data_IF_206101888124
#
_entry.id   IF_206101888124
#
_cell.length_a   1.000
_cell.length_b   1.000
_cell.length_c   1.000
_cell.angle_alpha   90.00
_cell.angle_beta   90.00
_cell.angle_gamma   90.00
#
_symmetry.space_group_name_H-M   'P 1'
#
loop_
_entity.id
_entity.type
_entity.pdbx_description
1 polymer ?
#
# COMPACT_ATOMS: atom_id res chain seq x y z
N UNK A 1 -8.06 22.13 19.68
CA UNK A 1 -8.06 20.59 19.56
C UNK A 1 -7.28 20.74 18.16
N UNK A 2 -6.18 19.81 18.22
CA UNK A 2 -5.31 19.47 16.43
C UNK A 2 -6.62 18.71 15.73
N UNK A 3 -6.90 19.10 14.55
CA UNK A 3 -7.70 18.39 13.20
C UNK A 3 -6.96 17.91 12.24
N UNK A 4 -6.78 16.87 11.99
CA UNK A 4 -5.69 16.62 10.88
C UNK A 4 -7.28 15.71 9.77
N UNK A 5 -6.76 15.23 8.56
CA UNK A 5 -7.02 14.68 7.50
C UNK A 5 -6.29 13.86 6.57
N UNK A 6 -6.90 12.33 6.78
CA UNK A 6 -6.18 11.89 5.22
C UNK A 6 -7.07 12.03 4.27
N UNK A 7 -6.40 12.33 3.16
CA UNK A 7 -6.64 12.79 1.53
C UNK A 7 -6.93 11.49 0.71
N UNK A 8 -7.09 10.20 0.65
CA UNK A 8 -6.87 9.82 -0.24
C UNK A 8 -8.11 9.23 -1.51
N UNK A 9 -7.36 9.60 -3.00
CA UNK A 9 -7.83 9.46 -3.84
C UNK A 9 -8.27 8.11 -4.36
N UNK A 10 -9.50 8.11 -4.50
CA UNK A 10 -10.54 6.32 -4.55
C UNK A 10 -10.31 5.95 -5.75
N UNK A 11 -8.83 5.82 -6.53
CA UNK A 11 -8.68 4.92 -7.82
C UNK A 11 -7.96 3.54 -7.58
N UNK A 12 -8.02 2.98 -6.44
CA UNK A 12 -7.57 1.85 -5.51
C UNK A 12 -7.32 1.66 -4.77
N UNK A 13 -6.57 0.17 -4.49
CA UNK A 13 -6.50 0.59 -2.47
C UNK A 13 -4.94 1.19 -2.22
N UNK A 14 -5.07 1.36 -0.92
CA UNK A 14 -3.86 1.87 -0.22
C UNK A 14 -2.63 1.08 -0.32
N UNK A 15 -1.46 1.33 -1.02
CA UNK A 15 -0.38 0.28 -0.63
C UNK A 15 0.49 1.00 0.10
N UNK A 16 1.86 0.44 0.34
CA UNK A 16 2.84 0.40 1.42
C UNK A 16 3.55 1.92 1.42
N UNK A 17 3.56 2.42 -0.12
CA UNK A 17 3.96 3.85 -0.09
C UNK A 17 3.33 5.16 0.65
N UNK A 18 1.80 4.46 0.45
CA UNK A 18 0.69 5.72 1.42
C UNK A 18 0.79 5.60 2.98
N UNK A 19 1.62 4.45 3.36
CA UNK A 19 1.20 4.14 5.04
C UNK A 19 2.29 5.52 5.71
N UNK A 20 3.09 5.84 5.16
CA UNK A 20 3.54 6.99 5.71
C UNK A 20 2.62 8.35 6.06
N UNK A 21 1.72 8.71 4.88
CA UNK A 21 0.91 9.95 5.18
C UNK A 21 -0.28 9.19 6.37
N UNK A 22 -0.74 7.64 6.22
CA UNK A 22 -1.95 7.11 7.18
C UNK A 22 -1.03 7.17 8.62
N UNK A 23 -0.53 6.66 8.92
CA UNK A 23 0.18 6.28 10.27
C UNK A 23 1.00 7.58 10.50
N UNK A 24 1.32 8.30 10.22
CA UNK A 24 1.78 9.88 10.89
C UNK A 24 0.63 10.58 11.13
N UNK A 25 -0.52 10.79 10.09
CA UNK A 25 -1.63 11.36 10.88
C UNK A 25 -2.32 10.96 11.67
N UNK A 26 -2.62 9.72 12.24
CA UNK A 26 -3.08 8.70 12.99
C UNK A 26 -2.41 8.88 14.30
N UNK A 27 -0.89 8.72 14.09
CA UNK A 27 -0.01 9.14 15.40
C UNK A 27 -0.15 10.50 16.03
N UNK A 28 -0.04 11.43 14.66
CA UNK A 28 -0.20 12.53 15.54
C UNK A 28 -1.73 12.92 16.12
N UNK A 29 -2.60 12.41 15.51
CA UNK A 29 -4.36 12.61 16.08
C UNK A 29 -4.01 12.66 17.69
N UNK A 30 -3.73 10.98 17.61
CA UNK A 30 -3.72 10.33 19.05
C UNK A 30 -2.78 10.80 20.29
N UNK A 31 -1.21 11.45 19.53
CA UNK A 31 -0.25 12.32 20.40
C UNK A 31 -0.85 13.74 21.16
N UNK A 32 -1.67 14.22 20.44
CA UNK A 32 -2.18 15.15 20.46
C UNK A 32 -3.86 15.51 21.20
N UNK A 33 -4.53 14.04 21.38
CA UNK A 33 -5.86 13.73 21.22
C UNK A 33 -6.88 14.53 20.59
N UNK A 34 -6.27 14.70 19.22
CA UNK A 34 -7.09 15.47 18.23
C UNK A 34 -8.18 14.56 17.20
N UNK A 35 -8.60 15.19 16.56
CA UNK A 35 -9.60 14.85 15.50
C UNK A 35 -9.02 14.47 14.17
N UNK A 36 -9.01 13.36 13.48
CA UNK A 36 -8.60 12.60 12.07
C UNK A 36 -9.86 12.61 11.46
N UNK A 37 -9.78 13.48 10.47
CA UNK A 37 -11.04 13.06 9.20
C UNK A 37 -10.45 11.69 8.15
N UNK A 38 -11.30 11.32 7.42
CA UNK A 38 -10.87 10.38 6.50
C UNK A 38 -12.30 11.19 5.30
N UNK A 39 -11.29 11.99 4.68
CA UNK A 39 -11.92 13.14 3.70
C UNK A 39 -11.87 12.25 2.42
N UNK A 40 -12.44 11.60 1.38
CA UNK A 40 -12.31 11.09 0.16
C UNK A 40 -11.66 12.08 -0.55
N UNK A 41 -10.51 12.48 -1.34
CA UNK A 41 -10.54 13.34 -2.51
C UNK A 41 -10.96 12.63 -3.96
N UNK A 42 -12.59 12.44 -3.39
CA UNK A 42 -13.59 12.02 -5.07
C UNK A 42 -13.47 13.17 -5.67
N UNK A 43 -12.67 13.99 -6.33
CA UNK A 43 -12.59 14.96 -7.35
C UNK A 43 -13.19 14.27 -8.39
N UNK A 44 -13.68 14.38 -9.93
CA UNK A 44 -13.51 13.83 -10.98
C UNK A 44 -11.96 13.51 -11.73
N UNK A 45 -12.17 12.01 -12.11
CA UNK A 45 -10.30 11.56 -12.09
C UNK A 45 -10.09 12.11 -13.93
N UNK A 46 -9.48 11.85 -14.45
CA UNK A 46 -8.62 11.86 -15.47
C UNK A 46 -9.39 10.11 -16.27
N UNK A 47 -9.03 9.73 -17.13
CA UNK A 47 -9.31 8.67 -18.32
C UNK A 47 -8.37 7.64 -16.92
N UNK A 48 -6.50 7.81 -17.28
CA UNK A 48 -5.77 7.09 -16.42
C UNK A 48 -5.72 6.93 -14.76
N UNK A 49 -6.59 8.07 -14.13
CA UNK A 49 -6.70 8.04 -12.53
C UNK A 49 -8.21 8.22 -12.93
N UNK A 50 -8.99 7.23 -13.21
CA UNK A 50 -10.42 6.95 -12.80
C UNK A 50 -10.86 6.71 -11.23
N UNK A 51 -12.19 7.21 -10.88
CA UNK A 51 -12.75 6.73 -9.36
C UNK A 51 -13.28 5.63 -10.01
N UNK A 52 -13.07 4.85 -8.81
CA UNK A 52 -13.10 3.28 -8.37
C UNK A 52 -14.09 3.04 -7.07
N UNK A 53 -15.50 2.52 -7.57
CA UNK A 53 -16.51 2.40 -6.69
C UNK A 53 -15.92 1.20 -5.97
N UNK A 54 -15.00 0.64 -6.12
CA UNK A 54 -15.24 -0.35 -4.94
C UNK A 54 -13.90 0.64 -3.81
N UNK A 55 -13.01 0.98 -4.90
CA UNK A 55 -11.77 1.40 -4.05
C UNK A 55 -11.94 2.40 -2.46
N UNK A 56 -13.51 2.92 -2.44
CA UNK A 56 -14.10 3.35 -1.14
C UNK A 56 -13.65 2.32 -0.40
N UNK A 57 -14.56 0.80 -0.52
CA UNK A 57 -14.10 0.26 0.57
C UNK A 57 -12.89 -0.28 0.88
N UNK A 58 -11.89 -0.60 -0.40
CA UNK A 58 -10.86 -0.80 -0.36
C UNK A 58 -9.79 -0.27 0.67
N UNK A 59 -9.80 0.91 0.80
CA UNK A 59 -9.25 2.29 1.11
C UNK A 59 -9.67 1.86 3.03
N UNK A 60 -10.97 2.09 3.08
CA UNK A 60 -11.36 1.79 4.69
C UNK A 60 -11.00 0.48 5.43
N UNK A 61 -10.89 -1.08 4.57
CA UNK A 61 -10.55 -1.83 4.76
C UNK A 61 -8.63 -1.81 5.28
N UNK A 62 -8.14 -1.03 4.39
CA UNK A 62 -6.71 -1.16 4.85
C UNK A 62 -6.17 -0.64 5.76
N UNK A 63 -6.79 0.92 5.99
CA UNK A 63 -6.48 2.20 7.11
C UNK A 63 -7.24 1.19 8.14
N UNK A 64 -8.58 0.21 8.75
CA UNK A 64 -8.99 -0.42 9.45
C UNK A 64 -7.63 -1.95 9.99
N UNK A 65 -7.61 -2.57 8.89
CA UNK A 65 -6.21 -3.25 9.20
C UNK A 65 -4.53 -2.76 9.94
N UNK A 66 -4.46 -1.33 9.43
CA UNK A 66 -3.40 -0.46 9.71
C UNK A 66 -3.65 0.10 11.08
N UNK A 67 -4.81 -0.23 11.65
CA UNK A 67 -4.75 0.22 12.40
C UNK A 67 -5.03 1.55 12.95
N UNK A 68 -5.38 2.33 11.77
CA UNK A 68 -5.67 3.86 11.67
C UNK A 68 -7.02 4.31 12.18
N UNK A 69 -7.59 5.14 13.11
CA UNK A 69 -8.57 5.71 13.73
C UNK A 69 -9.08 7.09 13.29
N UNK A 70 -10.24 7.07 12.47
CA UNK A 70 -10.58 7.92 11.89
C UNK A 70 -12.26 8.42 12.70
N UNK A 71 -12.70 9.80 13.12
CA UNK A 71 -13.96 10.55 13.72
C UNK A 71 -14.83 10.48 12.70
N UNK A 72 -14.48 11.07 11.51
CA UNK A 72 -15.29 11.09 10.97
C UNK A 72 -15.15 10.71 8.91
N UNK A 73 -16.28 10.49 7.84
CA UNK A 73 -15.66 10.49 6.63
C UNK A 73 -16.61 11.18 5.91
N UNK A 74 -15.88 11.77 5.08
CA UNK A 74 -16.54 13.24 4.41
C UNK A 74 -15.95 12.32 2.82
N UNK A 75 -16.25 13.14 2.12
CA UNK A 75 -16.45 13.21 0.43
C UNK A 75 -16.50 14.30 0.07
N UNK A 76 -15.16 14.42 -1.00
CA UNK A 76 -15.89 16.12 -1.81
C UNK A 76 -16.96 16.00 -2.36
N UNK A 77 -17.01 15.20 -3.55
CA UNK A 77 -18.42 15.31 -4.51
C UNK A 77 -19.88 15.98 -3.84
N UNK A 78 -19.58 15.46 -2.24
CA UNK A 78 -20.83 16.06 -1.36
C UNK A 78 -20.49 17.35 -1.41
N UNK A 79 -20.01 18.20 -1.72
CA UNK A 79 -19.17 19.50 -1.07
C UNK A 79 -19.19 20.23 -2.28
N UNK A 80 -19.57 20.03 -3.76
CA UNK A 80 -19.15 20.75 -5.13
C UNK A 80 -20.04 21.58 -5.11
N UNK A 81 -21.35 21.77 -4.34
CA UNK A 81 -22.21 22.73 -4.17
C UNK A 81 -21.45 24.00 -3.15
N UNK A 82 -20.65 23.95 -2.38
CA UNK A 82 -19.94 24.59 -1.26
C UNK A 82 -18.43 25.01 -2.42
N UNK A 83 -18.04 24.40 -2.91
CA UNK A 83 -16.58 25.04 -3.97
C UNK A 83 -17.06 25.30 -4.67
N UNK A 84 -18.79 25.57 -5.44
CA UNK A 84 -19.11 26.31 -6.44
C UNK A 84 -19.62 28.34 -6.11
N UNK A 85 -20.27 28.05 -4.23
CA UNK A 85 -20.42 29.48 -4.01
C UNK A 85 -19.01 30.01 -3.85
N UNK A 86 -18.03 29.27 -3.25
CA UNK A 86 -16.89 29.57 -2.81
C UNK A 86 -15.89 29.69 -4.35
N UNK A 87 -16.28 29.75 -5.21
CA UNK A 87 -15.64 30.16 -6.77
C UNK A 87 -16.20 31.34 -6.79
N UNK A 88 -17.68 31.77 -6.76
CA UNK A 88 -18.12 32.68 -7.30
C UNK A 88 -17.66 33.83 -5.90
N UNK A 89 -17.18 33.83 -5.21
CA UNK A 89 -16.58 34.57 -3.83
C UNK A 89 -14.88 34.78 -4.44
N UNK A 90 -14.55 33.80 -5.08
CA UNK A 90 -12.95 33.79 -5.58
C UNK A 90 -13.40 35.20 -7.09
N UNK A 91 -14.19 34.76 -8.21
CA UNK A 91 -14.28 35.19 -9.17
C UNK A 91 -14.74 36.60 -8.61
N UNK A 92 -15.41 37.10 -8.35
CA UNK A 92 -15.87 38.05 -7.09
C UNK A 92 -14.93 39.69 -6.99
N UNK A 93 -13.66 38.36 -6.64
CA UNK A 93 -12.57 39.55 -5.83
C UNK A 93 -11.53 40.34 -7.67
N UNK A 94 -12.21 39.62 -8.49
CA UNK A 94 -11.49 39.31 -9.86
C UNK A 94 -9.81 39.38 -10.15
N UNK A 95 -9.54 38.50 -9.32
CA UNK A 95 -8.53 37.48 -8.73
C UNK A 95 -8.57 36.21 -9.85
N UNK A 96 -9.87 35.65 -10.36
CA UNK A 96 -9.35 34.83 -10.67
C UNK A 96 -10.77 35.25 -12.19
N UNK A 97 -10.54 34.02 -13.36
CA UNK A 97 -11.15 34.51 -14.33
C UNK A 97 -12.03 33.47 -14.97
N UNK A 98 -12.64 33.28 -16.10
CA UNK A 98 -12.65 32.16 -17.06
C UNK A 98 -11.31 32.41 -18.40
N UNK A 99 -11.38 31.22 -18.33
CA UNK A 99 -10.51 31.20 -20.18
C UNK A 99 -10.89 30.05 -20.95
N UNK A 100 -11.32 30.25 -22.22
CA UNK A 100 -11.45 29.77 -23.09
C UNK A 100 -10.56 29.54 -24.27
N UNK A 101 -9.31 29.68 -24.13
CA UNK A 101 -7.76 29.27 -24.83
C UNK A 101 -7.91 28.27 -24.90
N UNK A 102 -7.55 27.66 -26.61
CA UNK A 102 -6.91 26.18 -26.20
C UNK A 102 -5.66 25.79 -25.20
N UNK A 103 -4.91 24.83 -24.81
CA UNK A 103 -3.82 24.11 -24.69
C UNK A 103 -2.76 24.89 -25.41
N UNK A 104 -2.52 24.71 -26.67
CA UNK A 104 -1.35 25.13 -27.52
C UNK A 104 -1.03 26.71 -27.67
N UNK A 105 -2.26 27.44 -27.44
CA UNK A 105 -1.65 28.48 -27.19
C UNK A 105 -1.49 29.65 -26.08
N UNK A 106 -1.79 28.40 -24.96
CA UNK A 106 -1.91 28.76 -23.58
C UNK A 106 -0.77 28.07 -22.79
N UNK A 107 0.17 27.16 -23.72
CA UNK A 107 1.20 26.62 -23.66
C UNK A 107 2.59 27.72 -23.79
N UNK A 108 2.32 28.27 -25.58
CA UNK A 108 2.80 29.66 -25.83
C UNK A 108 2.72 30.76 -25.04
N UNK A 109 1.47 31.07 -24.54
CA UNK A 109 1.56 32.40 -23.63
C UNK A 109 2.22 32.05 -22.36
N UNK A 110 2.33 30.99 -22.11
CA UNK A 110 3.07 30.29 -20.74
C UNK A 110 4.36 30.84 -21.21
N UNK A 111 5.37 30.26 -21.94
CA UNK A 111 6.54 30.25 -22.66
C UNK A 111 6.80 31.75 -23.20
N UNK A 112 5.65 32.59 -23.56
CA UNK A 112 6.42 33.84 -23.69
C UNK A 112 6.02 34.83 -22.51
N UNK A 113 5.62 33.91 -21.20
CA UNK A 113 5.52 35.02 -20.58
C UNK A 113 4.03 36.25 -20.45
N UNK A 114 3.57 35.77 -21.35
CA UNK A 114 2.30 36.55 -21.65
C UNK A 114 1.00 35.98 -21.10
N UNK A 115 0.15 37.02 -20.84
CA UNK A 115 -1.14 36.57 -20.24
C UNK A 115 -2.08 36.96 -21.48
N UNK A 116 -3.16 35.59 -21.22
CA UNK A 116 -4.39 35.73 -22.26
C UNK A 116 -5.04 36.59 -22.61
N UNK A 117 -5.79 36.84 -23.70
CA UNK A 117 -6.89 38.15 -23.53
C UNK A 117 -7.91 38.22 -22.89
N UNK A 118 -8.06 37.09 -22.18
CA UNK A 118 -9.29 36.62 -21.39
C UNK A 118 -8.67 37.04 -19.66
N UNK A 119 -7.92 37.16 -19.44
CA UNK A 119 -7.35 37.93 -18.22
C UNK A 119 -7.38 39.54 -17.61
N UNK A 120 -8.14 40.38 -18.71
CA UNK A 120 -8.48 41.86 -18.37
C UNK A 120 -10.44 42.02 -18.38
N UNK A 121 -10.67 40.49 -18.42
CA UNK A 121 -12.24 40.70 -18.46
C UNK A 121 -12.73 41.12 -16.91
N UNK A 122 -13.70 42.07 -17.69
CA UNK A 122 -14.31 42.53 -15.54
C UNK A 122 -15.40 41.37 -15.34
N UNK A 123 -15.04 41.64 -13.80
CA UNK A 123 -15.97 40.84 -12.70
C UNK A 123 -17.16 40.14 -13.97
N UNK A 124 -18.06 41.21 -14.05
CA UNK A 124 -19.62 41.01 -14.74
C UNK A 124 -19.34 39.61 -15.73
N UNK A 125 -18.28 39.86 -16.71
CA UNK A 125 -17.96 39.03 -18.01
C UNK A 125 -17.80 37.88 -16.94
N UNK A 126 -16.91 37.55 -16.56
CA UNK A 126 -16.26 36.41 -15.60
C UNK A 126 -17.58 35.82 -14.82
N UNK A 127 -18.10 36.11 -14.02
CA UNK A 127 -19.42 35.20 -13.43
C UNK A 127 -20.16 35.10 -14.66
N UNK A 128 -20.38 35.75 -15.57
CA UNK A 128 -21.87 35.39 -16.71
C UNK A 128 -21.07 33.92 -17.78
N UNK A 129 -19.52 33.93 -18.04
CA UNK A 129 -19.12 33.05 -18.54
C UNK A 129 -18.89 31.55 -17.23
N UNK A 130 -19.00 31.91 -15.98
CA UNK A 130 -18.47 30.82 -14.99
C UNK A 130 -19.95 30.03 -14.81
N UNK A 131 -21.34 30.82 -14.83
CA UNK A 131 -22.76 30.36 -14.97
C UNK A 131 -22.97 29.41 -16.04
N UNK A 132 -22.66 30.17 -17.39
CA UNK A 132 -22.45 29.44 -18.79
C UNK A 132 -21.77 28.03 -18.83
N UNK A 133 -20.60 27.79 -17.75
CA UNK A 133 -19.81 26.47 -17.70
C UNK A 133 -20.75 25.64 -16.95
N UNK A 134 -21.18 26.43 -15.94
CA UNK A 134 -22.44 25.67 -15.03
C UNK A 134 -23.48 24.75 -15.67
N UNK A 135 -23.74 25.56 -16.62
CA UNK A 135 -25.28 25.56 -17.59
C UNK A 135 -25.19 24.52 -18.41
N UNK A 136 -23.91 24.00 -19.27
CA UNK A 136 -23.90 23.37 -20.48
C UNK A 136 -23.32 24.03 -21.35
N UNK A 137 -23.54 25.12 -21.32
CA UNK A 137 -22.70 26.36 -22.68
C UNK A 137 -21.27 25.95 -23.31
N UNK A 138 -20.48 25.27 -22.23
CA UNK A 138 -18.97 24.59 -22.78
C UNK A 138 -18.81 23.39 -23.15
N UNK A 139 -18.01 22.91 -23.66
CA UNK A 139 -18.01 21.45 -23.55
C UNK A 139 -16.91 20.65 -22.78
N UNK A 140 -16.15 19.79 -22.38
CA UNK A 140 -15.24 19.35 -21.74
C UNK A 140 -13.64 20.40 -22.78
N UNK A 141 -12.79 20.59 -21.88
CA UNK A 141 -11.98 21.42 -22.17
C UNK A 141 -12.31 22.42 -23.08
N UNK A 142 -13.28 23.38 -23.20
CA UNK A 142 -13.60 24.76 -23.74
C UNK A 142 -13.31 25.89 -22.98
N UNK A 143 -13.34 25.50 -21.73
CA UNK A 143 -13.27 26.12 -20.63
C UNK A 143 -13.24 26.38 -19.45
N UNK A 144 -11.83 26.91 -18.32
CA UNK A 144 -11.53 26.48 -17.76
C UNK A 144 -11.59 27.84 -16.59
N UNK A 145 -11.50 27.75 -15.13
CA UNK A 145 -11.15 28.97 -14.25
C UNK A 145 -9.41 28.99 -14.08
N UNK A 146 -9.10 30.32 -13.97
CA UNK A 146 -7.65 30.29 -13.42
C UNK A 146 -7.59 31.35 -12.33
N UNK A 147 -6.39 30.93 -11.44
CA UNK A 147 -5.97 32.03 -10.53
C UNK A 147 -5.40 33.26 -11.38
N UNK A 148 -5.15 34.46 -11.23
CA UNK A 148 -4.35 35.37 -11.68
C UNK A 148 -3.42 35.39 -10.92
N UNK A 149 -2.14 34.67 -11.47
CA UNK A 149 -0.71 34.39 -10.78
C UNK A 149 0.18 35.36 -11.65
N UNK A 150 1.66 35.77 -11.29
CA UNK A 150 2.56 36.23 -11.55
C UNK A 150 3.01 35.51 -13.13
N UNK A 151 2.97 35.93 -14.34
CA UNK A 151 3.08 35.75 -15.59
C UNK A 151 4.33 35.54 -15.99
N UNK A 152 4.95 36.15 -14.93
CA UNK A 152 6.48 36.11 -15.25
C UNK A 152 7.38 35.03 -13.68
N UNK A 153 6.59 34.19 -13.23
CA UNK A 153 7.18 33.48 -12.68
C UNK A 153 8.01 32.46 -12.67
N UNK A 154 9.23 32.38 -12.32
CA UNK A 154 10.24 31.48 -13.02
C UNK A 154 9.64 30.10 -12.83
N UNK A 155 8.59 29.15 -12.10
CA UNK A 155 8.41 28.15 -12.61
C UNK A 155 6.80 28.56 -13.56
N UNK A 156 6.66 28.07 -14.41
CA UNK A 156 5.78 27.94 -15.13
C UNK A 156 4.66 27.08 -15.09
N UNK A 157 4.56 26.06 -14.04
CA UNK A 157 3.17 25.50 -13.24
C UNK A 157 2.27 26.68 -12.37
N UNK A 158 3.09 27.56 -11.67
CA UNK A 158 2.36 28.59 -11.06
C UNK A 158 1.62 29.67 -12.05
N UNK A 159 1.77 29.99 -13.51
CA UNK A 159 1.33 31.10 -14.70
C UNK A 159 0.10 30.20 -14.90
N UNK A 160 -0.70 31.44 -14.09
CA UNK A 160 -2.50 31.59 -13.98
C UNK A 160 -2.93 29.91 -14.51
N UNK A 161 -2.67 29.30 -12.35
CA UNK A 161 -3.29 28.15 -12.90
C UNK A 161 -4.48 27.55 -12.81
N UNK A 162 -5.24 26.40 -13.48
CA UNK A 162 -6.20 26.12 -13.47
C UNK A 162 -6.56 25.56 -11.97
N UNK A 163 -8.08 25.92 -11.76
CA UNK A 163 -8.66 25.85 -10.33
C UNK A 163 -9.94 25.43 -10.53
N UNK A 164 -10.93 24.97 -11.75
CA UNK A 164 -12.02 24.55 -12.20
C UNK A 164 -11.70 23.82 -13.47
N UNK A 165 -12.28 22.82 -13.99
CA UNK A 165 -12.13 22.25 -15.21
C UNK A 165 -13.53 21.66 -15.44
N UNK A 166 -14.11 21.67 -16.59
CA UNK A 166 -15.18 21.03 -17.24
C UNK A 166 -14.47 19.38 -17.61
N UNK A 167 -15.57 18.54 -16.88
CA UNK A 167 -15.64 17.04 -17.36
C UNK A 167 -16.95 16.40 -16.99
N UNK A 168 -17.15 15.76 -18.21
CA UNK A 168 -18.51 15.19 -18.52
C UNK A 168 -18.27 13.19 -17.94
N UNK A 169 -17.39 13.23 -17.78
CA UNK A 169 -17.19 11.66 -17.42
C UNK A 169 -18.48 11.03 -15.83
N UNK A 170 -18.97 10.32 -15.93
CA UNK A 170 -20.18 9.49 -14.88
C UNK A 170 -19.28 9.63 -13.56
N UNK A 171 -19.72 10.24 -12.52
CA UNK A 171 -18.92 10.20 -11.08
C UNK A 171 -20.24 8.58 -10.49
N UNK A 172 -18.95 8.16 -9.70
CA UNK A 172 -19.76 6.98 -8.95
C UNK A 172 -20.67 6.99 -7.95
N UNK A 173 -20.51 8.32 -7.17
CA UNK A 173 -21.20 9.08 -6.30
C UNK A 173 -22.56 9.40 -6.33
N UNK A 174 -22.50 10.67 -7.69
CA UNK A 174 -23.40 11.56 -7.36
C UNK A 174 -23.61 11.58 -9.42
N UNK A 175 -23.27 10.84 -10.25
CA UNK A 175 -23.40 10.90 -11.33
C UNK A 175 -23.00 11.92 -12.62
N UNK A 176 -23.90 12.50 -13.01
CA UNK A 176 -23.86 13.35 -13.79
C UNK A 176 -24.14 15.12 -13.33
N UNK A 177 -24.79 14.59 -11.97
CA UNK A 177 -25.46 16.13 -11.56
C UNK A 177 -24.14 17.48 -11.24
N UNK A 178 -22.67 16.41 -11.34
CA UNK A 178 -21.82 18.29 -11.45
C UNK A 178 -21.28 17.82 -12.99
N UNK A 179 -20.68 18.89 -13.35
CA UNK A 179 -20.17 19.11 -14.87
C UNK A 179 -18.77 19.77 -14.53
N UNK A 180 -18.75 20.81 -13.30
CA UNK A 180 -17.48 21.72 -13.51
C UNK A 180 -17.09 21.42 -12.45
N UNK A 181 -16.20 20.89 -12.25
CA UNK A 181 -14.99 20.33 -11.29
C UNK A 181 -13.78 20.67 -10.18
N UNK A 182 -13.41 21.29 -9.26
CA UNK A 182 -13.03 21.91 -8.90
C UNK A 182 -11.62 20.86 -8.81
N UNK A 183 -10.11 21.49 -8.48
CA UNK A 183 -8.75 21.65 -9.02
C UNK A 183 -8.40 21.44 -7.91
N UNK A 184 -7.02 20.19 -7.45
CA UNK A 184 -7.18 20.13 -5.71
C UNK A 184 -6.17 21.64 -5.00
N UNK A 185 -5.86 22.35 -5.41
CA UNK A 185 -5.55 23.46 -4.30
C UNK A 185 -6.81 24.49 -4.52
N UNK A 186 -7.88 24.33 -5.22
CA UNK A 186 -9.08 25.36 -4.88
C UNK A 186 -9.45 24.23 -3.63
N UNK A 187 -9.98 23.19 -4.33
CA UNK A 187 -10.89 22.16 -3.15
C UNK A 187 -10.46 22.26 -1.93
N UNK A 188 -9.12 22.02 -1.85
CA UNK A 188 -8.40 21.87 -0.53
C UNK A 188 -8.56 23.34 0.88
N UNK A 189 -8.03 24.44 -0.80
CA UNK A 189 -8.34 25.52 0.43
C UNK A 189 -9.48 25.96 0.85
N UNK A 190 -10.36 25.72 0.57
CA UNK A 190 -11.40 25.62 1.10
C UNK A 190 -11.90 24.46 1.99
N UNK A 191 -11.58 23.34 1.66
CA UNK A 191 -12.31 22.61 2.38
C UNK A 191 -11.15 21.72 4.16
N UNK A 192 -9.70 22.43 3.81
CA UNK A 192 -9.21 22.38 4.79
C UNK A 192 -9.82 23.69 5.81
N UNK A 193 -10.07 24.60 5.88
CA UNK A 193 -10.69 25.44 6.07
C UNK A 193 -12.15 25.89 6.65
N UNK A 194 -13.08 25.31 6.23
CA UNK A 194 -14.29 24.59 6.55
C UNK A 194 -14.17 23.25 7.67
N UNK A 195 -13.74 22.89 7.29
CA UNK A 195 -13.81 21.51 8.17
C UNK A 195 -13.03 21.67 9.56
N UNK A 196 -11.98 22.92 9.71
CA UNK A 196 -11.85 23.26 10.68
C UNK A 196 -10.16 22.53 10.87
N UNK A 197 -9.30 22.18 9.92
CA UNK A 197 -8.44 21.54 10.03
C UNK A 197 -7.21 21.75 10.19
N UNK A 198 -6.74 21.74 11.13
CA UNK A 198 -5.78 22.66 11.87
C UNK A 198 -3.88 22.41 11.49
N UNK A 199 -3.26 20.94 11.34
CA UNK A 199 -2.52 20.58 10.69
C UNK A 199 -2.12 19.98 9.63
N UNK A 200 -1.76 20.00 7.96
CA UNK A 200 -1.75 19.27 6.94
C UNK A 200 -0.48 18.61 6.96
N UNK A 201 -0.53 17.57 7.41
CA UNK A 201 0.58 16.58 7.20
C UNK A 201 0.77 15.49 6.07
N UNK A 202 1.39 16.37 4.96
CA UNK A 202 1.74 15.53 3.72
C UNK A 202 2.84 15.33 3.02
N UNK A 203 3.11 15.16 1.99
CA UNK A 203 4.64 14.61 1.36
C UNK A 203 5.11 15.98 0.72
N UNK A 204 6.29 16.21 0.57
CA UNK A 204 7.16 17.35 0.55
C UNK A 204 6.63 17.61 -1.21
N UNK A 205 6.12 16.49 -2.04
CA UNK A 205 5.79 16.63 -3.36
C UNK A 205 4.65 18.42 -3.24
N UNK A 206 3.96 18.41 -2.38
CA UNK A 206 3.01 19.02 -2.50
C UNK A 206 2.68 20.50 -1.98
N UNK A 207 4.20 21.05 -2.12
CA UNK A 207 4.77 22.21 -1.47
C UNK A 207 4.20 23.54 -2.40
N UNK A 208 4.25 23.09 -3.74
CA UNK A 208 3.86 23.80 -4.83
C UNK A 208 2.01 24.13 -4.82
N UNK A 209 1.79 23.06 -4.28
CA UNK A 209 0.18 23.26 -3.77
C UNK A 209 -0.09 24.11 -2.18
N UNK A 210 0.76 24.12 -1.45
CA UNK A 210 0.40 24.85 -0.49
C UNK A 210 0.73 26.31 -0.38
N UNK A 211 1.77 26.56 -1.51
CA UNK A 211 1.68 27.76 -2.22
C UNK A 211 0.18 28.67 -2.61
N UNK A 212 -0.41 27.74 -3.83
CA UNK A 212 -1.47 27.79 -4.29
C UNK A 212 -2.73 28.37 -2.91
N UNK A 213 -2.55 27.46 -2.23
CA UNK A 213 -3.99 27.29 -1.27
C UNK A 213 -3.61 28.56 -0.06
N UNK A 214 -2.49 28.94 0.38
CA UNK A 214 -2.04 30.22 0.87
C UNK A 214 -2.69 31.41 0.00
N UNK A 215 -2.11 31.34 -1.32
CA UNK A 215 -2.79 32.66 -1.77
C UNK A 215 -4.03 32.92 -2.49
N UNK A 216 -4.94 31.40 -2.31
CA UNK A 216 -6.55 31.10 -2.27
C UNK A 216 -6.79 31.73 -0.81
N UNK A 217 -6.19 31.37 0.28
CA UNK A 217 -6.81 32.04 1.36
C UNK A 217 -6.59 33.08 1.59
N UNK A 218 -5.42 34.00 1.76
CA UNK A 218 -5.30 35.46 1.11
C UNK A 218 -6.11 36.19 0.60
N UNK A 219 -6.41 35.48 -0.65
CA UNK A 219 -7.69 36.83 -1.74
C UNK A 219 -8.78 35.92 -1.23
N UNK A 220 -9.35 35.33 -0.40
CA UNK A 220 -10.84 35.37 -0.01
C UNK A 220 -10.02 35.47 1.80
N UNK A 221 -9.57 35.85 2.06
CA UNK A 221 -9.27 36.60 3.71
C UNK A 221 -9.61 35.64 4.76
N UNK A 222 -9.12 34.16 4.06
CA UNK A 222 -9.38 33.46 4.99
C UNK A 222 -8.39 33.24 6.48
N UNK A 223 -8.40 33.94 7.57
CA UNK A 223 -8.10 33.81 8.69
C UNK A 223 -7.40 32.46 9.66
N UNK A 224 -8.25 31.85 9.29
CA UNK A 224 -8.52 30.77 10.26
C UNK A 224 -7.80 29.52 8.86
N UNK A 225 -6.68 29.50 8.70
CA UNK A 225 -6.10 28.43 7.53
C UNK A 225 -5.29 27.48 8.60
N UNK A 226 -5.12 26.28 8.15
CA UNK A 226 -3.90 25.14 8.98
C UNK A 226 -2.08 25.24 8.24
N UNK A 227 -1.52 24.79 9.55
CA UNK A 227 -0.16 24.84 9.24
C UNK A 227 -0.03 23.20 7.94
N UNK A 228 0.82 24.03 7.30
CA UNK A 228 1.72 22.84 6.40
C UNK A 228 2.53 22.18 7.20
N UNK A 229 2.79 20.85 7.44
CA UNK A 229 4.06 20.17 8.06
C UNK A 229 4.25 19.15 7.01
N UNK A 230 5.58 18.96 6.24
CA UNK A 230 5.82 18.02 5.49
C UNK A 230 6.51 16.67 5.48
N UNK A 231 6.53 15.90 5.02
CA UNK A 231 7.32 14.56 5.51
C UNK A 231 8.22 13.98 4.14
N UNK A 232 9.36 13.63 4.08
CA UNK A 232 10.22 13.57 2.94
C UNK A 232 9.63 11.92 2.53
N UNK A 233 9.24 11.24 0.95
CA UNK A 233 8.97 10.35 0.58
C UNK A 233 9.23 9.02 0.54
N UNK A 234 8.55 7.90 1.04
CA UNK A 234 9.06 6.73 1.14
C UNK A 234 8.96 6.18 0.14
N UNK A 235 10.40 5.38 -0.31
CA UNK A 235 10.28 4.38 -2.14
C UNK A 235 10.92 3.39 -0.95
N UNK A 236 10.95 2.18 -2.25
CA UNK A 236 11.57 1.20 -1.50
C UNK A 236 12.45 0.73 -2.74
N UNK A 237 13.36 0.00 -2.47
CA UNK A 237 14.52 -0.04 -3.64
C UNK A 237 13.80 -1.59 -4.18
N UNK A 238 13.90 -0.99 -5.36
CA UNK A 238 13.93 -2.28 -6.38
C UNK A 238 12.12 -2.70 -6.57
N UNK A 239 11.11 -1.54 -5.95
CA UNK A 239 9.89 -1.98 -5.97
C UNK A 239 9.04 -0.57 -6.77
N UNK A 240 8.36 -0.43 -7.64
CA UNK A 240 7.83 -0.07 -8.25
C UNK A 240 6.40 -0.01 -7.72
N UNK A 241 5.75 1.05 -6.85
CA UNK A 241 4.71 1.06 -6.76
C UNK A 241 3.57 1.91 -8.03
N UNK A 242 2.36 0.91 -8.23
CA UNK A 242 1.61 1.92 -9.05
C UNK A 242 0.33 1.26 -9.28
N UNK A 243 -0.80 2.12 -8.85
CA UNK A 243 -1.96 1.33 -8.31
C UNK A 243 -2.79 1.28 -9.84
N UNK A 244 -2.45 2.44 -11.18
CA UNK A 244 -2.86 1.99 -12.22
C UNK A 244 -1.99 0.75 -12.89
N UNK A 245 -0.67 0.50 -13.23
CA UNK A 245 -0.08 -0.68 -13.30
C UNK A 245 -0.72 -1.96 -12.69
N UNK A 246 -1.23 -2.29 -11.18
CA UNK A 246 -1.56 -3.30 -10.52
C UNK A 246 -3.03 -3.52 -11.47
N UNK A 247 -4.03 -2.31 -11.50
CA UNK A 247 -5.25 -2.42 -12.16
C UNK A 247 -5.15 -3.06 -13.40
N UNK A 248 -4.29 -2.47 -14.36
CA UNK A 248 -4.08 -3.19 -15.59
C UNK A 248 -3.58 -4.71 -15.78
N UNK A 249 -3.03 -4.93 -14.59
CA UNK A 249 -2.29 -6.01 -14.49
C UNK A 249 -3.40 -7.04 -14.25
N UNK A 250 -4.11 -6.91 -12.99
CA UNK A 250 -5.57 -7.37 -12.68
C UNK A 250 -6.56 -7.72 -13.63
N UNK A 251 -6.63 -6.95 -14.51
CA UNK A 251 -8.16 -6.91 -15.42
C UNK A 251 -7.38 -7.75 -16.68
N UNK A 252 -6.03 -8.14 -16.95
CA UNK A 252 -4.92 -8.72 -17.89
C UNK A 252 -5.09 -10.51 -17.53
N UNK A 253 -5.11 -10.36 -16.17
CA UNK A 253 -5.24 -11.46 -15.06
C UNK A 253 -3.97 -11.96 -15.03
N UNK A 254 -2.93 -11.03 -14.97
CA UNK A 254 -1.92 -11.66 -14.49
C UNK A 254 -1.04 -11.02 -13.22
N UNK A 255 -2.31 -10.75 -12.38
CA UNK A 255 -2.15 -10.64 -11.06
C UNK A 255 -3.69 -11.43 -10.72
N UNK A 256 -3.53 -11.75 -9.17
CA UNK A 256 -4.53 -12.72 -8.97
C UNK A 256 -5.80 -11.94 -8.22
N UNK A 257 -5.77 -10.17 -7.74
CA UNK A 257 -6.43 -9.40 -7.22
C UNK A 257 -5.23 -8.27 -6.43
N UNK A 258 -6.28 -7.29 -5.34
CA UNK A 258 -5.72 -6.74 -4.87
C UNK A 258 -4.69 -7.12 -3.83
N UNK A 259 -5.33 -8.24 -3.63
CA UNK A 259 -4.14 -8.81 -2.19
C UNK A 259 -3.24 -10.04 -2.82
N UNK A 260 -3.20 -9.82 -4.40
CA UNK A 260 -1.68 -10.42 -5.07
C UNK A 260 -0.71 -10.03 -4.40
N UNK A 261 0.56 -10.85 -4.13
CA UNK A 261 1.76 -10.42 -3.10
C UNK A 261 2.48 -9.23 -3.62
N UNK A 262 2.23 -9.06 -5.20
CA UNK A 262 3.03 -8.36 -5.84
C UNK A 262 2.74 -6.97 -5.91
N UNK A 263 0.77 -6.59 -5.56
CA UNK A 263 0.67 -5.66 -5.53
C UNK A 263 1.28 -4.32 -4.28
N UNK A 264 1.67 -4.76 -3.33
CA UNK A 264 2.29 -4.44 -1.85
C UNK A 264 0.88 -3.36 -1.33
N UNK A 265 -0.35 -3.64 -1.92
CA UNK A 265 -1.10 -3.27 -0.87
C UNK A 265 -1.69 -3.55 0.37
N UNK A 266 -2.30 -2.55 1.51
CA UNK A 266 -2.30 -3.54 3.04
C UNK A 266 -3.12 -4.46 2.83
N UNK A 267 -4.12 -5.08 1.74
CA UNK A 267 -4.29 -6.44 1.56
C UNK A 267 -3.29 -7.39 1.21
N UNK A 268 -2.74 -6.95 0.24
CA UNK A 268 -1.70 -7.68 0.13
C UNK A 268 -0.51 -8.56 1.32
N UNK A 269 0.16 -7.08 2.21
CA UNK A 269 0.35 -7.52 3.23
C UNK A 269 -0.12 -8.11 4.32
N UNK A 270 -1.53 -7.71 4.22
CA UNK A 270 -2.39 -8.68 5.61
C UNK A 270 -2.48 -10.50 4.94
N UNK A 271 -2.58 -10.35 3.54
CA UNK A 271 -2.28 -11.63 3.17
C UNK A 271 -1.38 -12.90 3.38
N UNK A 272 -0.10 -11.00 2.96
CA UNK A 272 1.10 -11.80 3.50
C UNK A 272 1.73 -12.63 4.74
N UNK A 273 0.98 -12.07 6.04
CA UNK A 273 1.13 -12.46 7.34
C UNK A 273 2.05 -10.96 8.14
N UNK A 274 1.86 -9.90 7.38
CA UNK A 274 2.66 -8.88 8.05
C UNK A 274 1.70 -8.12 9.26
N UNK A 275 2.06 -7.96 9.65
CA UNK A 275 1.51 -7.62 11.59
C UNK A 275 1.32 -6.11 10.98
N UNK A 276 -0.03 -5.60 11.45
CA UNK A 276 -0.27 -4.08 10.97
C UNK A 276 0.85 -3.04 12.16
N UNK A 277 1.03 -3.34 13.22
CA UNK A 277 1.61 -2.85 14.10
C UNK A 277 3.47 -3.15 13.70
N UNK A 278 3.63 -4.01 13.00
CA UNK A 278 5.04 -4.31 12.18
C UNK A 278 4.85 -2.70 11.32
N UNK A 279 4.14 -3.04 10.93
CA UNK A 279 3.81 -1.73 9.72
C UNK A 279 4.01 -0.06 10.16
N UNK A 280 3.65 -0.30 11.42
CA UNK A 280 3.32 0.87 12.35
C UNK A 280 4.60 1.53 12.86
N UNK A 281 5.43 0.10 13.04
CA UNK A 281 6.85 0.56 13.96
C UNK A 281 7.66 1.14 12.82
N UNK A 282 7.67 0.25 11.65
CA UNK A 282 8.41 0.48 10.42
C UNK A 282 8.43 1.82 9.71
N UNK A 283 6.97 2.57 9.59
CA UNK A 283 6.63 4.09 9.21
C UNK A 283 7.42 5.16 10.65
N UNK A 284 7.36 4.70 11.84
CA UNK A 284 7.42 5.83 12.69
C UNK A 284 9.05 5.26 13.10
N UNK A 285 9.77 4.35 12.72
CA UNK A 285 11.59 4.37 13.13
C UNK A 285 11.88 5.57 12.50
N UNK A 286 11.07 6.14 11.32
CA UNK A 286 12.27 6.65 10.41
C UNK A 286 11.83 8.93 11.26
N UNK A 287 10.77 8.30 11.99
CA UNK A 287 10.02 9.71 12.38
C UNK A 287 9.57 10.90 11.32
N UNK A 288 9.61 12.53 11.39
CA UNK A 288 9.17 12.79 11.16
C UNK A 288 10.19 13.58 10.39
N UNK A 289 10.70 13.68 9.16
CA UNK A 289 11.79 14.60 8.29
C UNK A 289 11.43 14.55 6.87
N UNK A 290 12.23 15.95 6.39
CA UNK A 290 11.84 16.28 5.14
C UNK A 290 13.02 15.26 4.22
N UNK A 291 13.52 14.38 4.46
CA UNK A 291 14.69 13.71 4.03
C UNK A 291 14.07 12.48 3.42
N UNK A 292 14.21 12.53 2.33
CA UNK A 292 13.44 10.92 1.57
C UNK A 292 14.34 9.75 1.65
N UNK A 293 13.16 9.16 2.31
CA UNK A 293 13.49 7.74 2.42
C UNK A 293 13.46 6.44 1.37
N UNK A 294 14.77 5.97 1.05
CA UNK A 294 14.30 4.68 0.09
C UNK A 294 15.18 3.64 1.14
N UNK A 295 14.58 2.23 1.00
CA UNK A 295 14.85 0.98 2.28
C UNK A 295 14.70 0.35 1.51
N UNK A 296 15.43 -0.68 2.05
CA UNK A 296 14.88 -2.13 1.31
C UNK A 296 13.82 -2.72 1.90
N UNK A 297 13.03 -3.71 1.31
CA UNK A 297 11.98 -4.37 2.05
C UNK A 297 12.30 -5.02 3.13
N UNK A 298 13.32 -5.58 3.43
CA UNK A 298 14.24 -6.11 4.86
C UNK A 298 14.01 -5.59 5.66
N UNK A 299 13.86 -4.49 6.00
CA UNK A 299 13.37 -3.41 6.80
C UNK A 299 12.43 -3.31 7.44
N UNK A 300 10.69 -3.49 6.73
CA UNK A 300 9.63 -4.05 6.88
C UNK A 300 9.48 -5.66 7.58
N UNK A 301 10.12 -6.23 6.74
CA UNK A 301 10.39 -7.60 6.95
C UNK A 301 10.89 -7.88 8.61
N UNK A 302 12.11 -7.58 8.96
CA UNK A 302 12.62 -6.91 10.39
C UNK A 302 11.67 -6.83 11.58
N UNK A 303 11.03 -5.99 10.88
CA UNK A 303 9.96 -5.40 11.95
C UNK A 303 8.95 -6.30 12.53
N UNK A 304 8.43 -7.17 11.65
CA UNK A 304 7.79 -7.85 11.66
C UNK A 304 8.19 -9.83 11.83
N UNK A 305 9.11 -9.81 11.78
CA UNK A 305 10.23 -10.96 12.27
C UNK A 305 10.16 -10.46 14.09
N UNK A 306 10.16 -9.24 14.33
CA UNK A 306 10.32 -9.36 15.65
C UNK A 306 9.50 -9.74 16.56
N UNK A 307 8.25 -8.99 15.65
CA UNK A 307 6.24 -9.58 16.26
C UNK A 307 6.20 -10.82 16.06
N UNK A 308 6.73 -11.60 15.34
CA UNK A 308 5.89 -12.89 14.72
C UNK A 308 6.75 -14.03 15.24
N UNK A 309 8.13 -13.84 15.43
CA UNK A 309 9.30 -14.95 15.98
C UNK A 309 8.61 -15.95 16.78
N UNK A 310 8.74 -15.11 18.00
CA UNK A 310 8.05 -15.72 19.69
C UNK A 310 6.97 -16.76 19.46
N UNK A 311 5.63 -16.06 18.77
CA UNK A 311 4.52 -16.72 18.73
C UNK A 311 4.69 -17.61 17.49
N UNK A 312 5.02 -17.88 16.27
CA UNK A 312 5.32 -18.74 15.29
C UNK A 312 5.93 -20.26 15.64
N UNK A 313 5.04 -21.26 15.65
CA UNK A 313 5.17 -22.69 15.64
C UNK A 313 6.10 -23.13 14.42
N UNK A 314 7.11 -23.79 14.53
CA UNK A 314 7.79 -24.27 13.68
C UNK A 314 7.41 -25.28 12.85
N UNK A 315 7.29 -25.69 11.75
CA UNK A 315 7.39 -27.30 10.99
C UNK A 315 7.73 -27.01 9.76
N UNK A 316 8.43 -28.06 9.44
CA UNK A 316 8.63 -28.50 7.83
C UNK A 316 7.85 -28.38 6.57
N UNK A 317 8.67 -27.75 5.66
CA UNK A 317 7.67 -27.57 4.52
C UNK A 317 9.61 -27.83 3.82
N UNK A 318 9.65 -28.94 2.48
CA UNK A 318 10.24 -29.53 1.44
C UNK A 318 9.78 -29.27 0.51
N UNK A 319 10.17 -28.07 -0.10
CA UNK A 319 10.31 -27.50 -1.58
C UNK A 319 11.58 -28.53 -3.00
N UNK A 320 9.92 -28.98 -3.63
CA UNK A 320 10.59 -29.80 -5.02
C UNK A 320 11.80 -31.25 -3.93
N UNK A 321 10.56 -32.29 -3.25
CA UNK A 321 10.55 -33.02 -3.01
C UNK A 321 11.52 -34.13 -3.33
N UNK A 322 13.03 -34.98 -2.97
CA UNK A 322 13.31 -35.85 -3.66
C UNK A 322 13.49 -37.10 -2.83
N UNK A 323 13.00 -38.19 -3.01
CA UNK A 323 13.25 -38.93 -2.40
C UNK A 323 14.27 -40.04 -2.23
N UNK A 324 14.54 -40.11 -0.39
CA UNK A 324 16.03 -40.71 0.04
C UNK A 324 15.45 -42.20 0.74
N UNK A 325 16.02 -42.99 0.22
CA UNK A 325 15.94 -44.43 1.09
C UNK A 325 17.49 -44.61 2.09
N UNK A 326 17.12 -44.04 3.50
CA UNK A 326 18.28 -44.76 4.64
C UNK A 326 18.60 -45.89 5.08
N UNK A 327 19.43 -46.39 4.42
CA UNK A 327 20.24 -47.95 4.50
C UNK A 327 20.64 -48.13 6.29
N UNK A 328 20.19 -49.19 7.10
CA UNK A 328 20.84 -49.16 8.14
C UNK A 328 20.45 -48.39 9.29
N UNK A 329 19.32 -47.73 9.09
CA UNK A 329 17.94 -46.83 10.01
C UNK A 329 17.78 -48.20 10.96
N UNK A 330 18.19 -47.81 12.46
CA UNK A 330 17.24 -48.60 13.77
C UNK A 330 15.74 -48.28 13.39
N UNK A 331 15.22 -49.53 14.23
CA UNK A 331 13.37 -49.33 14.28
C UNK A 331 13.53 -47.90 14.78
N UNK A 332 12.58 -46.93 14.60
CA UNK A 332 11.99 -45.71 15.05
C UNK A 332 10.70 -45.18 14.23
N UNK A 333 9.76 -44.99 14.70
CA UNK A 333 8.51 -44.42 14.34
C UNK A 333 8.47 -42.97 13.94
N UNK A 334 8.77 -42.35 15.47
CA UNK A 334 8.75 -40.85 15.38
C UNK A 334 9.87 -40.16 15.59
N UNK A 335 10.21 -38.98 15.09
CA UNK A 335 11.34 -38.24 15.40
C UNK A 335 10.39 -36.86 16.24
N UNK A 336 11.10 -36.70 17.42
CA UNK A 336 10.29 -35.36 18.70
C UNK A 336 11.56 -34.06 18.08
N UNK A 337 10.45 -33.26 17.24
CA UNK A 337 11.10 -32.07 17.50
C UNK A 337 10.41 -30.82 18.21
N UNK A 338 10.95 -29.83 18.74
CA UNK A 338 10.47 -28.79 19.46
C UNK A 338 9.29 -27.80 18.93
N UNK A 339 8.31 -27.72 19.34
CA UNK A 339 7.51 -26.58 18.57
C UNK A 339 8.02 -25.14 18.20
N UNK A 340 8.50 -24.59 19.14
CA UNK A 340 9.41 -23.27 19.00
C UNK A 340 11.02 -23.78 20.19
N UNK A 341 11.76 -23.39 19.27
CA UNK A 341 13.45 -23.82 20.10
C UNK A 341 13.71 -23.05 21.54
N UNK A 342 12.85 -21.62 21.32
CA UNK A 342 13.65 -20.89 22.57
C UNK A 342 12.70 -20.55 23.69
N UNK A 343 11.02 -21.89 23.58
CA UNK A 343 10.23 -21.36 24.46
C UNK A 343 9.74 -23.21 24.53
N UNK A 344 10.59 -23.91 25.04
CA UNK A 344 10.54 -25.29 25.53
C UNK A 344 8.68 -26.17 26.08
N UNK A 345 8.11 -24.57 27.05
CA UNK A 345 6.72 -24.83 27.38
C UNK A 345 6.01 -25.08 26.18
N UNK A 346 6.09 -24.65 25.21
CA UNK A 346 5.25 -24.79 24.23
C UNK A 346 4.99 -26.87 23.59
N UNK A 347 5.91 -26.97 23.65
CA UNK A 347 5.67 -28.57 23.87
C UNK A 347 6.49 -28.96 22.61
N UNK A 348 6.04 -30.07 22.07
CA UNK A 348 7.20 -30.56 20.86
C UNK A 348 5.73 -31.32 19.53
N UNK A 349 6.67 -31.55 18.57
CA UNK A 349 6.03 -31.73 17.57
C UNK A 349 6.44 -33.46 17.44
N UNK A 350 5.78 -34.51 17.15
CA UNK A 350 5.75 -35.70 16.53
C UNK A 350 6.02 -36.11 15.29
N UNK A 351 6.81 -36.05 14.30
CA UNK A 351 7.12 -36.00 13.22
C UNK A 351 7.58 -37.57 12.77
N UNK A 352 6.37 -38.35 11.77
CA UNK A 352 6.75 -39.68 11.22
C UNK A 352 7.96 -39.77 10.96
N UNK A 353 8.90 -41.16 11.28
CA UNK A 353 10.11 -41.15 10.80
C UNK A 353 10.16 -42.78 10.11
N UNK A 354 10.92 -42.74 9.68
CA UNK A 354 11.35 -43.75 9.10
C UNK A 354 12.37 -44.14 7.79
N UNK A 355 12.63 -45.08 7.38
CA UNK A 355 13.79 -45.38 6.22
C UNK A 355 13.05 -44.74 4.83
N UNK A 356 12.40 -43.95 4.38
CA UNK A 356 12.34 -43.23 3.52
C UNK A 356 11.75 -41.92 3.70
N UNK A 357 12.44 -40.90 3.48
CA UNK A 357 12.58 -39.73 3.48
C UNK A 357 12.38 -38.84 2.26
N UNK A 358 11.98 -37.56 2.20
CA UNK A 358 12.15 -36.97 1.46
C UNK A 358 12.64 -35.39 1.45
N UNK A 359 13.66 -34.94 1.12
CA UNK A 359 14.25 -33.59 1.27
C UNK A 359 14.73 -32.94 0.39
N UNK A 360 14.69 -31.27 0.22
CA UNK A 360 14.74 -30.79 -1.11
C UNK A 360 15.71 -30.77 -1.89
N UNK A 361 15.30 -30.63 -2.93
CA UNK A 361 15.70 -30.45 -4.20
C UNK A 361 17.16 -30.13 -3.97
N UNK A 362 17.39 -28.67 -3.48
CA UNK A 362 18.43 -27.86 -3.56
C UNK A 362 19.29 -28.09 -2.64
N UNK A 363 18.99 -29.45 -1.36
CA UNK A 363 19.73 -29.72 -0.26
C UNK A 363 20.31 -30.88 -0.81
N UNK A 364 19.44 -31.59 -1.30
CA UNK A 364 20.30 -32.81 -1.86
C UNK A 364 21.06 -32.82 -3.09
N UNK A 365 21.12 -31.96 -3.56
CA UNK A 365 22.47 -31.10 -5.39
C UNK A 365 23.52 -30.68 -4.51
N UNK A 366 23.43 -30.33 -3.52
CA UNK A 366 24.34 -29.44 -2.62
C UNK A 366 25.09 -30.26 -1.38
N UNK A 367 24.54 -31.20 -0.92
CA UNK A 367 24.86 -31.84 0.44
C UNK A 367 25.05 -33.56 -0.77
N UNK A 368 24.65 -33.81 -1.83
CA UNK A 368 24.85 -35.16 -1.99
C UNK A 368 26.62 -35.44 -1.64
N UNK A 369 26.69 -37.02 -1.27
CA UNK A 369 27.44 -37.34 -0.82
C UNK A 369 28.55 -36.76 0.47
N UNK A 370 28.03 -36.30 0.90
CA UNK A 370 28.14 -35.39 2.29
C UNK A 370 27.47 -35.89 3.84
N UNK A 371 28.39 -35.89 4.92
CA UNK A 371 26.98 -36.44 5.84
C UNK A 371 26.48 -34.91 6.23
N UNK A 372 25.20 -34.90 6.86
CA UNK A 372 24.34 -34.09 7.00
C UNK A 372 23.51 -34.33 8.27
N UNK A 373 23.00 -34.15 8.63
CA UNK A 373 21.66 -33.82 10.08
C UNK A 373 20.38 -33.81 9.23
N UNK A 374 19.54 -34.82 9.23
CA UNK A 374 18.25 -34.77 9.05
C UNK A 374 17.99 -33.95 10.43
N UNK A 375 17.07 -33.10 10.48
CA UNK A 375 16.89 -32.14 11.51
C UNK A 375 16.21 -32.57 12.41
N UNK A 376 15.99 -32.55 13.81
CA UNK A 376 15.66 -33.55 14.84
C UNK A 376 15.65 -34.95 14.89
N UNK A 377 16.28 -35.91 14.13
CA UNK A 377 15.62 -37.03 13.31
C UNK A 377 17.64 -37.72 13.64
N UNK A 378 18.35 -38.18 12.36
CA UNK A 378 19.24 -38.45 12.50
C UNK A 378 20.33 -38.28 11.58
N UNK A 379 21.84 -38.48 11.92
CA UNK A 379 23.01 -38.30 10.79
C UNK A 379 23.03 -38.96 9.71
N UNK A 380 22.70 -38.66 8.31
CA UNK A 380 22.89 -39.08 7.10
C UNK A 380 24.69 -39.07 6.30
N UNK A 381 25.06 -40.10 5.34
CA UNK A 381 25.88 -39.68 4.35
C UNK A 381 24.64 -39.57 3.04
N UNK A 382 24.05 -38.01 2.69
CA UNK A 382 22.95 -38.31 1.73
C UNK A 382 23.23 -38.85 0.50
N UNK A 383 22.78 -39.34 -0.25
CA UNK A 383 22.35 -39.90 -1.22
C UNK A 383 20.71 -40.50 -1.83
N UNK A 384 20.49 -41.23 -2.95
CA UNK A 384 19.38 -41.85 -3.34
C UNK A 384 19.25 -42.52 -2.20
N UNK A 385 20.03 -43.70 -1.82
CA UNK A 385 20.34 -44.63 -0.79
C UNK A 385 21.38 -44.17 0.10
N UNK A 386 20.56 -43.28 1.10
CA UNK A 386 21.32 -42.73 1.91
C UNK A 386 22.36 -43.47 2.65
N UNK A 387 23.45 -43.71 3.57
CA UNK A 387 23.67 -44.28 4.82
C UNK A 387 23.75 -43.85 5.99
N UNK A 388 23.34 -44.55 6.56
CA UNK A 388 22.66 -44.12 8.49
C UNK A 388 24.40 -44.09 8.76
N UNK A 389 24.09 -42.73 9.66
CA UNK A 389 25.62 -42.81 10.27
C UNK A 389 24.92 -42.75 12.13
N UNK A 390 24.81 -42.14 12.50
CA UNK A 390 24.27 -41.78 13.94
C UNK A 390 23.13 -41.25 14.32
N UNK A 391 23.14 -41.45 15.52
CA UNK A 391 21.63 -40.30 16.24
C UNK A 391 22.02 -39.05 17.04
N UNK A 392 23.33 -39.07 17.45
CA UNK A 392 24.12 -38.38 17.79
C UNK A 392 23.67 -36.57 17.14
N UNK A 393 23.38 -36.00 18.13
CA UNK A 393 23.70 -34.04 18.05
C UNK A 393 24.74 -33.73 17.36
N UNK A 394 25.14 -33.97 16.23
CA UNK A 394 26.50 -33.23 15.54
C UNK A 394 26.20 -31.87 15.06
N UNK A 395 27.31 -30.86 14.72
CA UNK A 395 27.31 -29.51 14.92
C UNK A 395 27.98 -29.78 13.22
N UNK A 396 26.69 -30.70 12.44
CA UNK A 396 27.00 -30.19 10.71
C UNK A 396 25.35 -29.78 9.90
N UNK A 397 26.00 -29.80 8.33
CA UNK A 397 25.00 -28.95 8.09
C UNK A 397 23.10 -29.96 8.41
N UNK A 398 21.99 -29.20 8.55
CA UNK A 398 21.23 -29.35 9.37
C UNK A 398 20.14 -28.96 8.10
N UNK A 399 19.08 -30.39 7.33
CA UNK A 399 18.19 -30.00 6.98
C UNK A 399 17.03 -30.78 7.11
N UNK A 400 15.90 -29.81 6.77
CA UNK A 400 14.51 -30.56 6.87
C UNK A 400 14.10 -31.35 6.03
N UNK A 401 12.93 -32.36 6.39
CA UNK A 401 12.82 -33.61 5.69
C UNK A 401 11.18 -34.03 6.23
N UNK A 402 10.39 -34.47 5.63
CA UNK A 402 9.39 -35.36 5.84
C UNK A 402 9.67 -36.69 4.83
N UNK A 403 8.56 -37.72 5.84
CA UNK A 403 8.59 -39.50 5.13
C UNK A 403 7.67 -39.04 4.58
N UNK A 404 6.05 -38.74 4.90
CA UNK A 404 5.04 -38.64 4.37
C UNK A 404 4.47 -37.39 4.86
N UNK A 405 4.23 -36.32 3.84
CA UNK A 405 3.53 -35.08 3.72
C UNK A 405 2.48 -34.68 3.43
N UNK A 406 1.60 -33.69 3.67
CA UNK A 406 0.73 -33.13 2.85
C UNK A 406 1.34 -32.16 1.92
N UNK A 407 0.48 -32.02 1.00
CA UNK A 407 1.07 -31.28 -0.03
C UNK A 407 0.95 -29.83 0.04
N UNK A 408 2.05 -28.79 0.08
CA UNK A 408 2.08 -27.00 0.10
C UNK A 408 2.28 -26.81 -1.15
N UNK A 409 1.52 -25.65 -0.49
CA UNK A 409 1.69 -24.56 -2.54
C UNK A 409 1.77 -23.13 -1.48
N UNK A 410 2.69 -22.98 -1.07
CA UNK A 410 3.80 -21.42 -0.61
C UNK A 410 3.78 -20.55 -2.19
N UNK A 411 2.97 -19.73 -1.70
CA UNK A 411 2.86 -18.04 -2.70
C UNK A 411 3.97 -17.01 -2.36
N UNK A 412 5.03 -17.17 -3.00
CA UNK A 412 6.36 -16.40 -3.06
C UNK A 412 5.83 -14.44 -3.17
N UNK A 413 6.89 -13.41 -2.70
CA UNK A 413 6.32 -12.95 -2.90
C UNK A 413 6.60 -11.84 -4.39
N UNK A 414 7.09 -12.79 -5.42
CA UNK A 414 6.86 -12.76 -6.71
C UNK A 414 6.01 -13.17 -7.72
N UNK A 415 4.75 -13.88 -6.68
CA UNK A 415 3.33 -14.45 -7.21
C UNK A 415 4.06 -15.64 -7.54
N UNK A 416 5.19 -16.31 -7.94
CA UNK A 416 5.39 -17.82 -8.23
C UNK A 416 4.89 -18.73 -7.31
N UNK A 417 4.28 -19.91 -7.38
CA UNK A 417 4.18 -21.10 -6.27
C UNK A 417 5.67 -21.80 -6.19
N UNK A 418 6.21 -22.11 -4.97
CA UNK A 418 6.77 -23.43 -4.11
C UNK A 418 6.51 -24.41 -4.01
N UNK A 419 6.09 -25.66 -4.30
CA UNK A 419 5.08 -26.70 -4.38
C UNK A 419 6.18 -27.59 -3.95
N UNK A 420 5.83 -28.62 -2.70
CA UNK A 420 6.54 -29.13 -2.29
C UNK A 420 5.42 -29.82 -1.19
N UNK A 421 6.18 -30.70 0.17
CA UNK A 421 5.53 -31.35 1.20
C UNK A 421 5.70 -30.67 2.41
N UNK A 422 4.62 -30.55 3.05
CA UNK A 422 4.34 -30.17 4.36
C UNK A 422 4.64 -31.36 5.43
N UNK A 423 5.36 -31.25 6.85
CA UNK A 423 4.54 -32.23 7.56
C UNK A 423 3.50 -32.40 7.95
N UNK A 424 2.45 -34.11 8.56
CA UNK A 424 1.51 -33.86 8.36
C UNK A 424 0.89 -33.05 9.65
N UNK A 425 1.36 -32.22 10.55
CA UNK A 425 0.49 -31.57 11.31
C UNK A 425 0.24 -30.33 10.70
N UNK A 426 0.59 -29.56 9.48
CA UNK A 426 0.52 -28.12 8.96
C UNK A 426 -0.48 -28.66 8.30
N UNK A 427 -1.47 -29.98 8.04
CA UNK A 427 -3.04 -29.94 7.71
C UNK A 427 -3.70 -29.48 9.22
N UNK A 428 -3.40 -29.58 10.40
CA UNK A 428 -4.22 -29.10 11.51
C UNK A 428 -4.12 -27.77 11.53
N UNK A 429 -3.09 -26.90 10.94
CA UNK A 429 -3.13 -25.62 11.04
C UNK A 429 -4.58 -25.03 10.58
N UNK A 430 -4.89 -23.42 11.45
CA UNK A 430 -5.94 -22.42 10.71
C UNK A 430 -5.76 -21.61 9.98
N UNK A 431 -6.96 -21.27 9.09
CA UNK A 431 -6.37 -20.24 8.43
C UNK A 431 -6.28 -19.55 9.26
N UNK A 432 -4.95 -18.27 8.70
CA UNK A 432 -4.84 -17.31 9.46
C UNK A 432 -3.42 -17.68 10.38
N UNK A 433 -3.42 -18.32 10.90
CA UNK A 433 -2.18 -19.15 11.20
C UNK A 433 -0.81 -18.73 10.53
N UNK A 434 0.16 -18.02 11.25
CA UNK A 434 1.41 -17.40 10.63
C UNK A 434 2.59 -18.82 11.76
N UNK A 435 2.98 -19.22 10.58
CA UNK A 435 4.19 -20.17 11.14
C UNK A 435 5.44 -20.13 10.64
N UNK A 436 6.46 -20.58 10.91
CA UNK A 436 7.48 -20.71 10.20
C UNK A 436 8.00 -22.13 9.59
N UNK A 437 8.06 -21.88 8.60
CA UNK A 437 8.91 -23.20 8.07
C UNK A 437 10.16 -23.11 7.65
N UNK A 438 10.84 -24.09 8.94
CA UNK A 438 12.12 -23.81 9.25
C UNK A 438 12.92 -24.09 7.42
N UNK A 439 13.85 -22.90 7.91
CA UNK A 439 14.85 -22.69 6.60
C UNK A 439 14.59 -22.50 6.12
N UNK A 440 13.33 -21.93 5.35
CA UNK A 440 12.43 -21.18 4.38
C UNK A 440 11.89 -20.05 4.80
N UNK A 441 11.28 -19.70 5.69
CA UNK A 441 10.83 -18.54 6.32
C UNK A 441 9.69 -18.73 6.77
N UNK A 442 9.32 -17.56 7.28
CA UNK A 442 7.64 -17.24 8.17
C UNK A 442 6.62 -17.25 6.97
N UNK A 443 5.60 -18.02 7.26
CA UNK A 443 4.80 -17.95 5.89
C UNK A 443 2.67 -18.06 6.85
N UNK A 444 2.00 -17.42 6.52
CA UNK A 444 0.55 -16.94 6.65
C UNK A 444 -0.27 -18.49 6.00
N UNK A 445 -0.71 -18.79 6.85
CA UNK A 445 -1.85 -19.81 6.19
C UNK A 445 -2.85 -19.44 5.42
N UNK A 446 -3.35 -20.21 4.22
CA UNK A 446 -4.50 -19.09 3.51
C UNK A 446 -5.60 -20.45 3.51
N UNK A 447 -5.14 -21.49 2.99
CA UNK A 447 -6.02 -22.78 2.99
C UNK A 447 -5.74 -23.78 3.26
N UNK A 448 -6.53 -24.79 3.69
CA UNK A 448 -6.22 -25.94 4.85
C UNK A 448 -7.57 -27.05 4.42
N UNK A 449 -6.93 -27.82 3.77
CA UNK A 449 -8.12 -29.43 3.04
C UNK A 449 -7.38 -30.27 3.55
N UNK A 450 -7.80 -31.63 3.56
CA UNK A 450 -7.37 -32.48 3.92
C UNK A 450 -6.24 -33.42 2.65
N UNK A 451 -6.17 -32.53 1.34
CA UNK A 451 -5.47 -33.34 0.59
C UNK A 451 -4.14 -31.77 0.04
N UNK A 452 -4.56 -30.51 0.63
CA UNK A 452 -3.46 -29.34 0.30
C UNK A 452 -3.47 -28.51 1.20
N UNK A 453 -2.33 -27.78 1.38
CA UNK A 453 -2.11 -26.20 2.37
C UNK A 453 -1.60 -25.50 1.43
N UNK A 454 -2.79 -24.40 1.30
CA UNK A 454 -1.74 -23.02 0.61
C UNK A 454 -1.38 -22.01 1.78
N UNK A 455 0.01 -21.35 1.96
CA UNK A 455 0.39 -20.85 2.60
C UNK A 455 1.34 -19.86 1.72
N UNK A 456 0.86 -18.08 2.54
CA UNK A 456 1.97 -16.91 1.72
C UNK A 456 3.10 -16.72 2.10
N UNK A 457 4.08 -16.29 2.02
CA UNK A 457 5.46 -15.90 2.12
C UNK A 457 5.28 -14.66 2.93
N UNK A 458 5.85 -14.84 4.23
CA UNK A 458 5.85 -13.03 4.63
C UNK A 458 7.06 -12.98 4.14
N UNK A 459 8.30 -13.38 4.64
CA UNK A 459 9.90 -13.09 4.23
C UNK A 459 10.43 -13.91 5.36
N UNK A 460 11.84 -14.27 5.07
CA UNK A 460 12.72 -15.27 5.50
C UNK A 460 13.02 -14.73 7.09
#
# INVERSE_FOLDING_TARGET
>A
KVVLRLAPYPSGPLHIGNARAFVLNDAYAKKYHGKLLLVFDDTIGSEDKPLLPEAFDQVREGLDWAGVEFHEVLYKSDRIPLHYEWAEKLLSTGEAYVCECDAETLRKNREAMKACVHRIQSVDETIAMWKAMLAGEYAEGEAVVRLKTDMADPNPAFRDRVLFRIAERDHPRVGDRYRVWPMLEFSWAVDDSLLGVTHVLRGKDLVMEDQMETRIWDILGIRRRPEFVHFGILRFKDLELSKSRYRKEIAAGHLTGIDDPRTWSLQSLRRRGIRPAALREFVLSFGLSLNDIEVPAETLYSENRKLIDKDANRYFFVPDPVAVEIAGLPPIEHAKAPLHPDFPGRGHREIPAGPKVHVAKEDFEKFRGKEVRLKDFCNIILDHRARFVSMENKDIPKIQWVTHGINVHLVLPDGSESRGLGEPLVASLKVDDVVQFERVGFARIDHVSKAEVRAFFAHR
#
